data_IF_777528713479
#
_entry.id   IF_777528713479
#
_cell.length_a   1.000
_cell.length_b   1.000
_cell.length_c   1.000
_cell.angle_alpha   90.00
_cell.angle_beta   90.00
_cell.angle_gamma   90.00
#
_symmetry.space_group_name_H-M   'P 1'
#
loop_
_entity.id
_entity.type
_entity.pdbx_description
1 polymer ?
#
# COMPACT_ATOMS: atom_id res chain seq x y z
N UNK A 1 -30.80 -26.44 14.64
CA UNK A 1 -30.20 -25.39 14.01
C UNK A 1 -29.08 -24.88 14.57
N UNK A 2 -28.27 -25.88 14.08
CA UNK A 2 -26.92 -25.51 14.43
C UNK A 2 -26.57 -23.30 13.81
N UNK A 3 -26.12 -22.63 15.00
CA UNK A 3 -25.78 -21.43 15.04
C UNK A 3 -24.85 -21.02 13.95
N UNK A 4 -25.32 -20.46 12.67
CA UNK A 4 -24.26 -20.33 11.54
C UNK A 4 -22.76 -18.99 12.16
N UNK A 5 -21.25 -19.47 12.32
CA UNK A 5 -20.80 -19.22 12.71
C UNK A 5 -20.52 -17.64 12.36
N UNK A 6 -20.08 -16.47 13.00
CA UNK A 6 -19.80 -15.01 12.12
C UNK A 6 -18.82 -15.17 11.42
N UNK A 7 -19.02 -14.17 10.28
CA UNK A 7 -18.27 -14.31 9.59
C UNK A 7 -17.26 -13.21 9.28
N UNK A 8 -15.80 -13.53 10.52
CA UNK A 8 -15.13 -12.61 10.88
C UNK A 8 -13.49 -12.08 9.88
N UNK A 9 -13.65 -11.14 8.92
CA UNK A 9 -12.49 -10.60 8.57
C UNK A 9 -11.59 -9.37 8.64
N UNK A 10 -10.41 -9.62 8.17
CA UNK A 10 -9.37 -8.84 8.39
C UNK A 10 -8.64 -8.30 7.10
N UNK A 11 -8.75 -7.01 6.72
CA UNK A 11 -8.35 -6.77 5.90
C UNK A 11 -6.71 -5.38 5.69
N UNK A 12 -5.92 -6.10 5.74
CA UNK A 12 -4.25 -5.30 5.84
C UNK A 12 -3.75 -5.90 5.27
N UNK A 13 -2.60 -4.81 5.16
CA UNK A 13 -1.26 -5.04 3.88
C UNK A 13 -1.15 -6.57 3.91
N UNK A 14 -1.47 -7.67 5.27
CA UNK A 14 -0.73 -8.62 4.67
C UNK A 14 -1.60 -9.87 4.29
N UNK A 15 -2.93 -9.40 4.39
CA UNK A 15 -4.01 -10.24 3.87
C UNK A 15 -4.85 -9.37 2.48
N UNK A 16 -4.64 -8.39 1.90
CA UNK A 16 -5.12 -8.08 0.48
C UNK A 16 -3.73 -7.59 -0.04
N UNK A 17 -3.48 -8.14 -1.59
CA UNK A 17 -2.31 -7.59 -2.74
C UNK A 17 -2.72 -5.90 -2.54
N UNK A 18 -4.08 -5.76 -3.20
CA UNK A 18 -4.02 -4.54 -3.19
C UNK A 18 -3.61 -3.45 -2.46
N UNK A 19 -3.94 -4.00 -0.87
CA UNK A 19 -3.61 -2.82 -0.39
C UNK A 19 -1.57 -3.33 0.44
N UNK A 20 -1.04 -3.98 -0.10
CA UNK A 20 0.33 -4.40 0.14
C UNK A 20 0.48 -3.10 -1.01
N UNK A 21 0.14 -3.45 -2.32
CA UNK A 21 1.03 -2.80 -3.33
C UNK A 21 1.09 -1.59 -3.62
N UNK A 22 0.08 -0.72 -2.57
CA UNK A 22 -0.35 0.45 -1.99
C UNK A 22 0.78 1.19 -1.48
N UNK A 23 0.30 0.35 -0.14
CA UNK A 23 1.63 0.59 0.87
C UNK A 23 2.72 0.52 0.45
N UNK A 24 2.94 -0.79 -0.09
CA UNK A 24 4.91 -1.09 -0.89
C UNK A 24 5.27 0.39 -1.37
N UNK A 25 4.19 1.00 -2.40
CA UNK A 25 4.37 1.81 -3.13
C UNK A 25 4.86 3.15 -2.54
N UNK A 26 3.75 3.10 -2.13
CA UNK A 26 3.87 4.84 -0.70
C UNK A 26 4.86 4.76 -0.26
N UNK A 27 5.25 3.79 0.64
CA UNK A 27 6.24 3.87 1.49
C UNK A 27 7.63 3.87 0.54
N UNK A 28 7.63 2.79 -0.37
CA UNK A 28 9.21 3.03 -0.97
C UNK A 28 9.30 4.18 -2.07
N UNK A 29 8.19 4.61 -2.73
CA UNK A 29 8.57 6.00 -3.38
C UNK A 29 9.07 7.19 -2.29
N UNK A 30 8.76 7.02 -0.51
CA UNK A 30 8.85 8.35 0.17
C UNK A 30 10.55 7.74 0.60
N UNK A 31 11.03 6.53 0.54
CA UNK A 31 11.94 6.20 0.70
C UNK A 31 13.41 6.13 -0.43
N UNK A 32 12.60 6.04 -1.30
CA UNK A 32 13.03 6.11 -2.78
C UNK A 32 13.57 7.62 -2.94
N UNK A 33 13.14 8.68 -2.71
CA UNK A 33 13.37 10.30 -2.47
C UNK A 33 14.04 10.27 -1.46
N UNK A 34 13.83 9.81 -0.63
CA UNK A 34 15.17 10.16 0.82
C UNK A 34 16.52 10.15 -0.19
N UNK A 35 16.49 8.63 -0.77
CA UNK A 35 17.78 7.94 -0.51
C UNK A 35 18.52 8.62 -2.14
N UNK A 36 17.74 9.22 -2.82
CA UNK A 36 17.79 9.87 -3.68
C UNK A 36 18.32 10.89 -3.72
N UNK A 37 18.12 11.87 -2.44
CA UNK A 37 18.36 13.07 -2.96
C UNK A 37 20.09 12.63 -1.53
N UNK A 38 19.83 12.33 -0.84
CA UNK A 38 20.96 12.24 0.11
C UNK A 38 22.27 11.25 -0.49
N UNK A 39 22.20 10.46 -1.47
CA UNK A 39 22.86 10.00 -2.57
C UNK A 39 23.54 10.89 -3.54
N UNK A 40 22.67 12.25 -3.92
CA UNK A 40 22.61 13.06 -4.77
C UNK A 40 23.97 13.85 -3.96
N UNK A 41 23.80 14.14 -2.74
CA UNK A 41 24.30 15.40 -1.62
C UNK A 41 25.63 14.50 -2.04
N UNK A 42 25.74 13.55 -1.36
CA UNK A 42 27.08 12.65 -1.43
C UNK A 42 27.56 12.28 -2.83
N UNK A 43 27.10 12.44 -3.43
CA UNK A 43 27.52 12.90 -4.98
C UNK A 43 28.42 14.00 -5.33
N UNK A 44 27.80 14.89 -5.35
CA UNK A 44 28.07 15.98 -5.28
C UNK A 44 29.74 16.84 -4.70
N UNK A 45 29.40 16.17 -3.18
CA UNK A 45 30.08 16.07 -2.29
C UNK A 45 31.52 16.00 -2.59
N UNK A 46 31.30 14.87 -2.93
CA UNK A 46 32.21 13.60 -3.47
C UNK A 46 33.50 13.86 -4.92
N UNK A 47 32.41 14.74 -5.69
CA UNK A 47 32.69 15.46 -6.74
C UNK A 47 34.29 16.45 -7.13
N UNK A 48 34.17 16.69 -5.30
CA UNK A 48 35.33 18.01 -5.09
C UNK A 48 36.77 17.66 -4.74
N UNK A 49 36.63 16.15 -4.69
CA UNK A 49 37.53 15.05 -4.28
C UNK A 49 37.88 13.40 -5.72
N UNK A 50 37.52 13.82 -6.51
CA UNK A 50 37.08 12.54 -7.78
C UNK A 50 36.49 11.70 -7.19
N UNK A 51 35.76 11.53 -6.09
CA UNK A 51 34.77 10.43 -5.22
C UNK A 51 34.21 9.92 -6.06
N UNK A 52 33.38 10.71 -6.94
CA UNK A 52 32.13 10.38 -7.68
C UNK A 52 31.85 9.10 -8.55
N UNK A 53 32.99 7.82 -8.31
CA UNK A 53 32.60 6.65 -8.70
C UNK A 53 32.57 5.79 -7.66
N UNK A 54 33.34 5.94 -6.19
CA UNK A 54 32.90 5.31 -5.12
C UNK A 54 31.35 5.71 -4.68
N UNK A 55 30.93 6.54 -4.77
CA UNK A 55 29.44 7.03 -4.75
C UNK A 55 28.49 6.26 -5.49
N UNK A 56 28.61 6.34 -6.67
CA UNK A 56 28.34 5.34 -7.28
C UNK A 56 28.42 4.06 -7.03
N UNK A 57 28.89 3.17 -6.80
CA UNK A 57 29.28 1.97 -6.62
C UNK A 57 28.69 1.34 -5.35
N UNK A 58 28.90 2.82 -4.52
CA UNK A 58 28.05 2.42 -2.85
C UNK A 58 26.74 2.05 -2.84
N UNK A 59 25.87 2.95 -4.06
CA UNK A 59 24.27 3.12 -4.13
C UNK A 59 24.38 1.92 -4.82
N UNK A 60 25.05 1.36 -5.64
CA UNK A 60 24.41 0.22 -6.63
C UNK A 60 24.59 -0.85 -6.08
N UNK A 61 25.45 -0.78 -4.75
CA UNK A 61 25.56 -2.11 -3.71
C UNK A 61 24.62 -2.07 -3.11
N UNK A 62 24.29 -1.08 -2.75
CA UNK A 62 22.81 -0.49 -1.62
C UNK A 62 21.81 -1.69 -2.11
N UNK A 63 21.22 -1.26 -3.71
CA UNK A 63 20.40 -1.40 -4.51
C UNK A 63 20.63 -2.81 -4.58
N UNK A 64 21.98 -3.67 -5.26
CA UNK A 64 22.21 -5.10 -5.30
C UNK A 64 21.67 -5.55 -4.07
N UNK A 65 21.98 -5.29 -3.04
CA UNK A 65 21.89 -6.16 -1.29
C UNK A 65 20.52 -5.67 -0.95
N UNK A 66 19.64 -4.95 -1.43
CA UNK A 66 18.04 -4.72 -1.11
C UNK A 66 17.57 -5.74 -1.98
N UNK A 67 17.57 -5.76 -3.41
CA UNK A 67 17.11 -6.90 -3.94
C UNK A 67 17.80 -8.04 -3.51
N UNK A 68 18.50 -8.30 -3.63
CA UNK A 68 19.20 -9.80 -3.12
C UNK A 68 18.32 -10.37 -2.08
N UNK A 69 18.80 -9.05 -0.83
CA UNK A 69 17.83 -9.53 0.30
C UNK A 69 16.50 -9.86 0.13
N UNK A 70 15.52 -8.88 -0.64
CA UNK A 70 14.27 -9.21 -0.93
C UNK A 70 14.04 -10.62 -1.85
N UNK A 71 14.77 -11.08 -2.55
CA UNK A 71 14.54 -11.99 -3.37
C UNK A 71 15.21 -13.66 -2.77
N UNK A 72 16.44 -13.42 -1.58
CA UNK A 72 16.43 -14.48 -0.32
C UNK A 72 15.95 -14.54 0.69
N UNK A 73 15.21 -13.36 1.10
CA UNK A 73 14.07 -13.85 1.91
C UNK A 73 13.87 -15.46 2.21
N UNK A 74 13.75 -16.53 2.30
CA UNK A 74 13.50 -17.85 2.81
C UNK A 74 13.50 -17.47 4.28
N UNK A 75 12.43 -17.90 4.70
CA UNK A 75 12.48 -17.55 6.50
C UNK A 75 13.11 -17.80 7.39
N UNK A 76 13.92 -18.89 7.32
CA UNK A 76 14.85 -20.11 8.13
C UNK A 76 15.99 -19.44 7.85
N UNK A 77 16.40 -18.62 6.90
CA UNK A 77 18.01 -18.18 6.19
C UNK A 77 18.11 -16.66 7.51
N UNK A 78 16.94 -15.94 7.77
CA UNK A 78 16.91 -14.93 8.35
C UNK A 78 16.95 -14.83 10.08
N UNK A 79 16.12 -15.96 10.18
CA UNK A 79 15.64 -16.50 12.12
C UNK A 79 17.17 -17.01 12.53
N UNK A 80 18.32 -18.06 11.03
CA UNK A 80 19.59 -17.77 11.98
C UNK A 80 20.44 -16.85 11.82
N UNK A 81 20.25 -15.21 11.16
CA UNK A 81 20.63 -14.23 11.20
C UNK A 81 20.28 -13.50 12.51
N UNK A 82 19.11 -13.21 12.67
CA UNK A 82 18.56 -12.62 14.13
C UNK A 82 18.64 -13.41 15.22
N UNK A 83 19.01 -15.12 15.33
CA UNK A 83 19.46 -15.43 16.59
C UNK A 83 21.06 -14.78 16.92
N UNK A 84 21.71 -14.32 16.28
CA UNK A 84 22.95 -13.69 16.34
C UNK A 84 22.87 -12.19 16.48
N UNK A 85 21.73 -11.58 16.55
CA UNK A 85 21.35 -10.01 16.93
C UNK A 85 20.60 -10.31 18.13
N UNK A 86 21.13 -9.53 18.75
CA UNK A 86 19.69 -9.11 20.44
C UNK A 86 18.82 -8.64 19.82
N UNK A 87 17.90 -8.35 18.62
CA UNK A 87 16.56 -7.66 18.26
C UNK A 87 15.84 -8.88 18.52
N UNK A 88 14.69 -8.45 19.40
CA UNK A 88 13.65 -9.11 19.98
C UNK A 88 12.90 -9.80 18.33
N UNK A 89 12.38 -10.86 18.07
CA UNK A 89 11.95 -11.74 17.73
C UNK A 89 10.94 -11.41 17.03
N UNK A 90 11.40 -10.57 15.51
CA UNK A 90 10.48 -9.81 14.55
C UNK A 90 9.74 -10.74 13.95
N UNK A 91 8.51 -10.47 14.42
CA UNK A 91 6.81 -11.13 14.31
C UNK A 91 7.55 -11.41 12.82
N UNK A 92 6.53 -12.85 12.53
CA UNK A 92 6.54 -12.34 11.12
C UNK A 92 6.11 -11.46 9.90
N UNK A 93 5.22 -10.81 10.45
CA UNK A 93 4.27 -9.55 9.79
C UNK A 93 4.69 -8.77 9.22
N UNK A 94 6.48 -8.30 10.27
CA UNK A 94 7.41 -7.50 10.08
C UNK A 94 7.81 -7.65 9.21
N UNK A 95 8.31 -8.79 8.47
CA UNK A 95 9.45 -8.99 8.00
C UNK A 95 9.10 -9.03 6.37
N UNK A 96 8.11 -9.57 6.13
CA UNK A 96 7.09 -9.55 4.73
C UNK A 96 6.69 -7.83 4.58
N UNK A 97 6.67 -7.03 5.59
CA UNK A 97 6.58 -5.75 5.46
C UNK A 97 7.80 -5.21 5.00
N UNK A 98 8.58 -5.26 5.83
CA UNK A 98 10.35 -4.76 5.24
C UNK A 98 10.84 -5.16 3.86
N UNK A 99 10.60 -6.17 3.54
CA UNK A 99 11.10 -7.01 2.23
C UNK A 99 9.70 -6.06 1.20
N UNK A 100 8.54 -5.56 1.32
CA UNK A 100 7.41 -5.19 0.33
C UNK A 100 8.04 -3.63 0.36
N UNK A 101 8.63 -3.32 1.50
CA UNK A 101 8.95 -1.74 1.42
C UNK A 101 10.31 -1.56 0.42
N UNK A 102 11.36 -3.04 0.67
CA UNK A 102 12.32 -2.42 0.13
C UNK A 102 12.55 -2.80 -1.35
N UNK A 103 11.27 -3.55 -1.98
CA UNK A 103 11.15 -3.67 -3.20
C UNK A 103 10.55 -2.53 -3.78
N UNK A 104 9.28 -1.83 -3.29
CA UNK A 104 8.55 -0.66 -3.65
C UNK A 104 9.83 0.28 -4.15
N UNK A 105 10.93 0.59 -2.70
CA UNK A 105 12.08 1.71 -2.80
C UNK A 105 13.11 1.45 -4.16
N UNK A 106 13.22 -0.37 -3.82
CA UNK A 106 14.15 -0.29 -5.40
C UNK A 106 13.52 0.34 -6.49
N UNK A 107 12.83 -0.33 -6.67
CA UNK A 107 11.93 0.02 -7.79
C UNK A 107 11.36 1.46 -8.47
N UNK A 108 11.22 2.22 -7.22
CA UNK A 108 11.32 3.84 -7.32
C UNK A 108 12.37 4.66 -7.69
N UNK A 109 13.34 3.87 -6.71
CA UNK A 109 15.04 4.78 -7.38
C UNK A 109 15.42 4.44 -8.45
N UNK A 110 14.87 3.27 -8.93
CA UNK A 110 14.72 2.71 -10.55
C UNK A 110 13.96 3.61 -11.19
N UNK A 111 13.01 3.85 -11.56
CA UNK A 111 12.05 4.82 -12.11
C UNK A 111 12.56 6.20 -11.82
N UNK A 112 12.47 6.82 -10.76
CA UNK A 112 12.84 8.18 -10.42
C UNK A 112 14.41 8.45 -11.14
N UNK A 113 15.42 7.82 -10.64
CA UNK A 113 16.67 7.91 -11.17
C UNK A 113 16.75 7.52 -12.86
N UNK A 114 15.82 6.82 -13.72
CA UNK A 114 15.87 6.43 -14.73
C UNK A 114 15.24 8.25 -15.86
N UNK A 115 14.10 8.32 -14.74
CA UNK A 115 13.47 9.79 -15.35
C UNK A 115 14.41 11.07 -15.61
N UNK A 116 15.35 11.02 -14.04
CA UNK A 116 16.14 11.78 -14.19
C UNK A 116 17.36 11.57 -15.29
N UNK A 117 18.18 10.44 -15.21
CA UNK A 117 18.68 10.34 -16.18
C UNK A 117 18.83 10.76 -17.56
N UNK A 118 17.59 10.22 -18.51
CA UNK A 118 16.82 10.69 -19.69
C UNK A 118 16.59 12.24 -19.80
N UNK A 119 16.00 12.42 -18.89
CA UNK A 119 16.25 14.49 -18.44
C UNK A 119 17.02 15.04 -18.93
N UNK A 120 18.49 14.51 -18.04
CA UNK A 120 19.61 14.97 -18.10
C UNK A 120 20.33 14.92 -19.67
N UNK A 121 19.92 13.64 -20.61
CA UNK A 121 20.68 13.08 -21.84
C UNK A 121 19.70 14.00 -22.71
N UNK A 122 18.55 14.35 -22.47
CA UNK A 122 17.47 14.96 -23.45
C UNK A 122 18.38 16.18 -23.72
N UNK A 123 18.12 16.78 -22.20
CA UNK A 123 18.80 18.97 -22.24
C UNK A 123 20.08 19.19 -22.95
N UNK A 124 21.05 17.65 -22.70
CA UNK A 124 22.24 17.89 -23.19
C UNK A 124 22.36 17.79 -24.73
N UNK A 125 21.48 17.23 -25.38
CA UNK A 125 21.50 16.86 -26.60
C UNK A 125 20.51 17.62 -27.27
N UNK A 126 20.16 19.13 -26.59
CA UNK A 126 18.70 19.38 -26.87
C UNK A 126 17.82 18.78 -27.80
N UNK A 127 17.72 17.74 -27.53
CA UNK A 127 16.53 16.86 -28.32
C UNK A 127 14.80 17.67 -28.13
N UNK A 128 14.91 18.67 -27.19
CA UNK A 128 13.32 19.04 -26.81
C UNK A 128 13.25 20.58 -26.80
N UNK A 129 14.25 21.03 -27.43
CA UNK A 129 14.50 22.33 -27.59
C UNK A 129 14.64 23.16 -26.05
N UNK A 130 13.91 24.73 -26.27
CA UNK A 130 13.44 25.38 -24.72
C UNK A 130 12.99 24.26 -23.44
N UNK A 131 12.59 23.27 -23.42
CA UNK A 131 12.02 22.46 -22.69
C UNK A 131 12.92 21.72 -21.79
N UNK A 132 13.95 21.45 -22.52
CA UNK A 132 15.40 21.01 -21.46
C UNK A 132 15.07 19.89 -20.74
N UNK A 133 15.08 20.01 -19.52
CA UNK A 133 14.71 19.07 -18.46
C UNK A 133 13.33 18.73 -17.92
N UNK A 134 12.67 19.63 -17.89
CA UNK A 134 12.09 20.33 -17.17
C UNK A 134 10.52 19.80 -17.03
N UNK A 135 10.04 18.58 -18.24
CA UNK A 135 9.13 17.53 -18.03
C UNK A 135 9.49 16.15 -17.02
N UNK A 136 10.70 15.55 -16.84
CA UNK A 136 11.17 14.80 -16.82
C UNK A 136 11.52 14.64 -15.34
N UNK A 137 11.73 16.16 -14.54
CA UNK A 137 12.02 16.26 -13.19
C UNK A 137 10.54 16.83 -12.41
N UNK A 138 9.42 17.19 -13.48
CA UNK A 138 8.30 17.40 -12.80
C UNK A 138 7.18 15.69 -12.87
N UNK A 139 7.74 15.34 -13.73
CA UNK A 139 7.12 13.60 -13.56
C UNK A 139 7.98 13.15 -12.46
N UNK A 140 9.14 12.84 -11.85
CA UNK A 140 9.69 12.82 -10.97
C UNK A 140 8.91 13.32 -9.53
N UNK A 141 9.03 14.79 -9.58
CA UNK A 141 8.14 15.16 -8.47
C UNK A 141 6.87 15.14 -8.23
N UNK A 142 5.81 14.21 -9.03
CA UNK A 142 4.77 14.14 -9.39
C UNK A 142 4.42 12.83 -8.47
N UNK A 143 5.44 11.94 -9.13
CA UNK A 143 5.25 10.78 -7.74
C UNK A 143 5.32 10.98 -6.41
N UNK A 144 5.78 11.88 -5.80
CA UNK A 144 5.40 12.15 -4.06
C UNK A 144 3.87 12.11 -3.59
N UNK A 145 3.20 13.07 -4.65
CA UNK A 145 2.12 13.44 -4.07
C UNK A 145 1.25 11.87 -4.65
N UNK A 146 1.64 11.13 -5.84
CA UNK A 146 1.07 10.18 -5.81
C UNK A 146 1.36 9.27 -5.12
N UNK A 147 2.08 9.13 -4.18
CA UNK A 147 2.65 8.17 -3.19
C UNK A 147 1.80 8.42 -1.69
N UNK A 148 1.70 9.50 -1.90
CA UNK A 148 0.52 10.39 -0.51
C UNK A 148 -0.46 9.58 -0.49
N UNK A 149 -0.96 9.78 -2.14
CA UNK A 149 -2.46 8.92 -2.57
C UNK A 149 -2.34 7.42 -2.23
N UNK A 150 -1.50 7.41 -2.77
CA UNK A 150 -1.53 5.32 -2.87
C UNK A 150 -1.52 4.99 -0.80
N UNK A 151 -0.83 5.75 0.09
CA UNK A 151 -0.64 5.46 1.38
C UNK A 151 -2.06 6.02 1.62
N UNK A 152 -2.43 6.91 1.63
CA UNK A 152 -4.10 7.41 1.73
C UNK A 152 -4.95 6.19 1.47
N UNK A 153 -4.84 5.71 0.40
CA UNK A 153 -5.59 4.76 0.02
C UNK A 153 -5.61 3.35 0.55
N UNK A 154 -4.33 3.03 0.67
CA UNK A 154 -3.66 1.83 1.33
C UNK A 154 -4.89 1.97 3.13
N UNK A 155 -4.35 3.24 3.52
CA UNK A 155 -5.14 3.39 4.99
C UNK A 155 -6.66 3.19 4.85
N UNK A 156 -7.42 3.73 3.67
CA UNK A 156 -9.02 3.48 3.59
C UNK A 156 -9.23 1.96 3.50
N UNK A 157 -8.48 1.47 3.06
CA UNK A 157 -8.93 0.23 2.35
C UNK A 157 -8.60 -1.18 3.24
N UNK A 158 -8.10 -0.68 4.35
CA UNK A 158 -7.78 -1.26 5.33
C UNK A 158 -9.42 -1.55 6.18
N UNK A 159 -9.57 -2.73 6.84
CA UNK A 159 -11.25 -2.88 6.94
C UNK A 159 -10.97 -4.10 8.09
N UNK A 160 -11.83 -3.88 9.40
CA UNK A 160 -11.83 -4.77 10.04
C UNK A 160 -13.10 -5.27 10.98
N UNK A 161 -13.59 -6.01 10.94
CA UNK A 161 -14.98 -6.67 11.18
C UNK A 161 -15.56 -7.98 11.24
N UNK A 162 -16.72 -8.21 11.77
CA UNK A 162 -17.33 -9.22 11.68
C UNK A 162 -18.66 -9.50 11.03
N UNK A 163 -19.08 -10.80 10.19
CA UNK A 163 -20.34 -10.13 9.94
C UNK A 163 -21.12 -11.49 10.66
N UNK A 164 -22.02 -10.87 11.44
CA UNK A 164 -22.88 -12.43 11.95
C UNK A 164 -24.32 -12.25 11.06
N UNK A 165 -24.42 -13.46 10.64
CA UNK A 165 -25.53 -13.93 9.35
C UNK A 165 -26.74 -13.88 10.45
N UNK A 166 -26.78 -14.64 11.63
CA UNK A 166 -27.76 -15.07 12.31
C UNK A 166 -28.55 -13.63 13.05
N UNK A 167 -27.56 -12.55 13.08
CA UNK A 167 -27.93 -11.16 14.12
C UNK A 167 -28.50 -10.15 12.79
N UNK A 168 -27.99 -10.56 11.62
CA UNK A 168 -27.95 -9.89 10.13
C UNK A 168 -27.27 -8.60 10.71
N UNK A 169 -26.26 -8.39 11.41
CA UNK A 169 -25.74 -7.30 11.81
C UNK A 169 -23.88 -7.70 11.15
N UNK A 170 -23.46 -6.08 10.82
CA UNK A 170 -22.05 -5.97 11.12
C UNK A 170 -21.34 -5.47 12.15
N UNK A 171 -20.73 -6.10 12.37
CA UNK A 171 -19.53 -5.28 13.13
C UNK A 171 -18.34 -4.59 13.53
N UNK A 172 -18.12 -3.29 13.37
CA UNK A 172 -16.66 -3.05 12.52
C UNK A 172 -16.36 -2.92 14.20
N UNK A 173 -14.29 -2.79 13.74
CA UNK A 173 -13.38 -2.69 14.97
C UNK A 173 -13.48 -2.20 15.55
N UNK A 174 -14.37 -0.63 15.68
CA UNK A 174 -14.71 0.52 16.43
C UNK A 174 -16.08 -0.12 17.26
N UNK A 175 -15.79 -0.21 17.99
CA UNK A 175 -16.85 -0.87 19.38
C UNK A 175 -18.13 -0.24 19.50
N UNK A 176 -18.64 0.65 18.99
CA UNK A 176 -19.57 1.32 18.77
C UNK A 176 -20.43 1.61 17.72
N UNK A 177 -20.08 0.93 16.09
CA UNK A 177 -20.41 0.76 14.88
C UNK A 177 -20.82 -0.80 14.80
N UNK A 178 -22.17 -1.08 15.08
CA UNK A 178 -22.79 -1.48 14.76
C UNK A 178 -23.91 -1.72 13.52
N UNK A 179 -23.71 -2.22 12.12
CA UNK A 179 -24.90 -1.96 11.28
C UNK A 179 -25.83 -2.64 11.02
N UNK A 180 -27.27 -2.58 11.67
CA UNK A 180 -28.07 -3.51 11.27
C UNK A 180 -28.66 -3.37 10.27
N UNK A 181 -28.40 -4.44 9.21
CA UNK A 181 -28.85 -4.71 7.94
C UNK A 181 -30.51 -4.67 7.85
N UNK A 182 -30.98 -4.79 9.01
CA UNK A 182 -32.69 -4.45 8.58
C UNK A 182 -33.06 -2.75 8.61
N UNK A 183 -32.13 -1.83 8.86
CA UNK A 183 -32.08 -0.73 7.89
C UNK A 183 -31.77 -0.39 6.79
N UNK A 184 -31.47 -1.46 6.02
CA UNK A 184 -30.68 -1.19 4.60
C UNK A 184 -31.77 -1.64 4.18
N UNK A 185 -32.47 -0.55 2.39
CA UNK A 185 -33.36 -1.37 1.90
C UNK A 185 -32.45 -1.92 0.65
N UNK A 186 -31.20 -1.74 0.14
CA UNK A 186 -30.46 -2.28 -0.96
C UNK A 186 -29.40 -2.23 -0.93
N UNK A 187 -28.56 -3.06 -1.43
CA UNK A 187 -26.90 -3.55 -1.46
C UNK A 187 -26.22 -3.06 -2.64
N UNK A 188 -25.26 -2.59 -3.08
CA UNK A 188 -24.86 -2.82 -4.41
C UNK A 188 -23.04 -3.03 -4.28
N UNK A 189 -22.93 -4.33 -5.03
CA UNK A 189 -21.35 -4.59 -5.09
C UNK A 189 -20.72 -4.12 -6.03
N UNK A 190 -19.24 -3.69 -5.77
CA UNK A 190 -18.08 -2.99 -7.08
C UNK A 190 -16.90 -3.84 -6.71
N UNK A 191 -17.21 -4.82 -7.38
CA UNK A 191 -15.17 -5.32 -7.47
C UNK A 191 -14.14 -4.81 -8.14
N UNK A 192 -13.67 -4.72 -7.38
CA UNK A 192 -12.16 -4.22 -8.22
C UNK A 192 -11.35 -4.87 -7.48
N UNK A 193 -10.48 -5.85 -8.39
CA UNK A 193 -9.40 -6.81 -8.02
C UNK A 193 -10.04 -7.48 -7.00
N UNK A 194 -9.00 -7.52 -6.28
CA UNK A 194 -9.65 -8.55 -4.58
C UNK A 194 -10.46 -7.49 -3.65
N UNK A 195 -10.55 -6.78 -4.01
CA UNK A 195 -11.61 -5.60 -3.41
C UNK A 195 -12.88 -5.60 -3.70
N UNK A 196 -14.09 -5.77 -2.79
CA UNK A 196 -15.54 -5.31 -2.78
C UNK A 196 -15.58 -4.31 -2.23
N UNK A 197 -16.79 -3.10 -2.99
CA UNK A 197 -17.13 -2.12 -2.66
C UNK A 197 -18.43 -2.07 -2.28
N UNK A 198 -18.86 -1.96 -1.13
CA UNK A 198 -20.31 -2.48 -1.09
C UNK A 198 -20.72 -1.23 -0.42
N UNK A 199 -22.06 -0.88 -1.42
CA UNK A 199 -22.98 0.55 -1.34
C UNK A 199 -24.26 0.04 -0.34
N UNK A 200 -24.32 0.73 0.55
CA UNK A 200 -25.47 0.42 1.37
C UNK A 200 -26.47 1.52 0.86
N UNK A 201 -27.69 1.19 0.91
CA UNK A 201 -28.89 2.12 0.75
C UNK A 201 -29.85 2.10 2.05
N UNK A 202 -29.77 2.62 2.75
CA UNK A 202 -30.56 2.69 3.96
C UNK A 202 -31.99 3.39 3.89
N UNK A 203 -32.96 2.87 4.85
CA UNK A 203 -34.37 3.03 4.96
C UNK A 203 -34.31 4.53 5.74
N UNK A 204 -34.98 5.75 5.10
CA UNK A 204 -35.70 6.51 5.98
C UNK A 204 -36.72 6.46 6.65
N UNK A 205 -36.84 5.55 7.32
CA UNK A 205 -38.18 5.57 8.34
C UNK A 205 -38.50 7.00 8.72
N UNK A 206 -39.72 7.85 8.38
CA UNK A 206 -40.28 9.15 9.19
C UNK A 206 -39.43 9.79 8.63
N UNK A 207 -38.63 10.08 7.53
CA UNK A 207 -37.68 10.95 6.38
C UNK A 207 -36.44 11.35 7.54
N UNK A 208 -36.03 10.48 8.53
CA UNK A 208 -34.71 10.34 9.25
C UNK A 208 -33.51 10.26 8.95
N UNK A 209 -32.75 10.39 9.01
CA UNK A 209 -31.71 9.93 8.53
C UNK A 209 -30.69 9.14 9.65
N UNK A 210 -30.96 7.78 9.20
CA UNK A 210 -30.08 6.42 9.76
C UNK A 210 -28.44 7.01 9.67
N UNK A 211 -27.62 6.82 11.18
CA UNK A 211 -26.46 7.30 10.94
C UNK A 211 -25.97 5.73 10.26
N UNK A 212 -25.15 6.01 9.55
CA UNK A 212 -24.42 4.56 9.04
C UNK A 212 -23.29 4.52 7.76
N UNK A 213 -21.82 3.99 7.86
CA UNK A 213 -20.89 4.19 6.49
C UNK A 213 -22.21 3.79 5.28
N UNK A 214 -21.96 4.66 4.59
CA UNK A 214 -22.70 4.09 2.79
C UNK A 214 -21.86 3.09 2.06
N UNK A 215 -20.64 3.58 2.46
CA UNK A 215 -19.99 2.56 1.84
C UNK A 215 -19.00 1.73 2.35
N UNK A 216 -18.92 0.78 2.23
CA UNK A 216 -17.70 -0.34 2.91
C UNK A 216 -16.91 -1.16 2.26
N UNK A 217 -15.81 -1.09 2.70
CA UNK A 217 -14.57 -2.11 1.89
C UNK A 217 -14.57 -3.23 2.16
N UNK A 218 -14.72 -4.59 1.64
CA UNK A 218 -14.45 -5.94 1.81
C UNK A 218 -13.76 -6.89 1.23
N UNK A 219 -13.70 -7.87 1.34
CA UNK A 219 -13.19 -9.20 0.91
C UNK A 219 -14.55 -9.49 0.08
N UNK A 220 -13.85 -10.16 -1.10
CA UNK A 220 -15.25 -10.51 -1.91
C UNK A 220 -16.45 -11.51 -1.24
N UNK A 221 -15.68 -12.30 -0.76
CA UNK A 221 -16.71 -13.24 -0.07
C UNK A 221 -17.73 -12.75 1.24
N UNK A 222 -16.89 -12.17 1.85
CA UNK A 222 -17.93 -11.19 2.94
C UNK A 222 -18.78 -10.16 2.17
N UNK A 223 -18.45 -9.57 1.43
CA UNK A 223 -19.79 -9.01 0.60
C UNK A 223 -20.66 -9.69 0.03
N UNK A 224 -20.37 -10.62 -0.60
CA UNK A 224 -21.26 -11.79 -0.90
C UNK A 224 -22.50 -12.03 0.06
N UNK A 225 -21.68 -12.38 0.81
CA UNK A 225 -23.27 -13.25 1.68
C UNK A 225 -23.73 -11.43 2.99
N UNK A 226 -23.05 -10.30 2.24
CA UNK A 226 -23.72 -9.59 3.42
C UNK A 226 -25.00 -9.25 2.30
N UNK A 227 -24.74 -9.02 1.25
CA UNK A 227 -25.76 -8.47 -0.08
C UNK A 227 -26.45 -9.71 -0.33
N UNK A 228 -26.26 -11.00 -0.25
CA UNK A 228 -27.10 -12.53 -0.02
C UNK A 228 -28.36 -12.06 1.29
N UNK A 229 -27.39 -11.29 2.31
CA UNK A 229 -28.22 -11.09 3.83
C UNK A 229 -29.19 -9.99 3.66
N UNK A 230 -29.07 -9.21 2.69
CA UNK A 230 -29.71 -8.28 2.26
C UNK A 230 -30.99 -8.53 1.55
N UNK A 231 -30.74 -9.11 0.05
CA UNK A 231 -31.64 -9.24 -0.61
C UNK A 231 -32.59 -10.45 -0.43
N UNK A 232 -32.16 -11.85 0.61
CA UNK A 232 -32.98 -12.28 0.98
C UNK A 232 -33.83 -11.84 2.21
N UNK A 233 -34.18 -10.82 2.04
CA UNK A 233 -35.76 -9.98 2.92
C UNK A 233 -36.74 -10.45 2.29
#
# INVERSE_FOLDING_TARGET
MDASEPLRWRRDPDTSRTVRLLWSLGVGTFFAVSTIIIFWRLYDMAGQVGGRSVVAAALAAVLVTGVAFALSADQRHLERLADRLPISDPTDVSLDRARDAILGTTAMIVVIGSLMLVGRIVSQRGLLGDLGAGPFTGLAALTLPMALVALLLASFLRSVGAYDPDERTIYLYDPDQAIDLEVIEGASVRRIGDVAIVSFDYAQPDGRYVQGPRRLALPPRVADEVVDGVDGR
#
